data_IF_933555804461
#
_entry.id   IF_933555804461
#
_cell.length_a   1.000
_cell.length_b   1.000
_cell.length_c   1.000
_cell.angle_alpha   90.00
_cell.angle_beta   90.00
_cell.angle_gamma   90.00
#
_symmetry.space_group_name_H-M   'P 1'
#
loop_
_entity.id
_entity.type
_entity.pdbx_description
1 polymer ?
#
# COMPACT_ATOMS: atom_id res chain seq x y z
N UNK A 1 11.23 -0.10 -47.05
CA UNK A 1 12.05 0.99 -46.13
C UNK A 1 11.28 1.54 -45.26
N UNK A 2 10.10 2.41 -46.47
CA UNK A 2 9.40 3.75 -45.88
C UNK A 2 8.31 2.93 -45.06
N UNK A 3 7.71 2.23 -45.04
CA UNK A 3 6.57 1.69 -44.19
C UNK A 3 6.64 0.55 -42.79
N UNK A 4 8.00 0.56 -42.81
CA UNK A 4 8.75 -0.37 -41.44
C UNK A 4 8.65 0.81 -40.71
N UNK A 5 9.13 1.90 -41.20
CA UNK A 5 9.60 3.41 -40.26
C UNK A 5 8.22 3.96 -39.86
N UNK A 6 7.27 3.85 -40.60
CA UNK A 6 5.80 4.37 -40.52
C UNK A 6 4.98 3.67 -39.18
N UNK A 7 5.36 2.30 -39.70
CA UNK A 7 5.34 0.95 -38.39
C UNK A 7 5.90 1.50 -36.77
N UNK A 8 7.19 1.55 -36.89
CA UNK A 8 7.93 1.53 -35.87
C UNK A 8 7.41 3.52 -35.13
N UNK A 9 6.90 4.44 -35.63
CA UNK A 9 6.78 5.76 -35.31
C UNK A 9 5.19 5.41 -34.74
N UNK A 10 4.58 4.50 -35.48
CA UNK A 10 3.11 4.54 -34.96
C UNK A 10 3.43 3.66 -33.43
N UNK A 11 4.18 2.51 -33.26
CA UNK A 11 4.43 1.78 -32.07
C UNK A 11 4.74 2.61 -30.96
N UNK A 12 6.06 3.66 -31.55
CA UNK A 12 6.41 4.88 -30.33
C UNK A 12 5.64 5.58 -30.00
N UNK A 13 4.34 6.04 -30.50
CA UNK A 13 3.58 7.08 -30.45
C UNK A 13 2.27 6.32 -29.54
N UNK A 14 2.10 4.76 -29.71
CA UNK A 14 1.31 4.45 -29.03
C UNK A 14 1.33 4.13 -27.66
N UNK A 15 2.83 3.82 -27.33
CA UNK A 15 3.63 3.40 -26.23
C UNK A 15 3.74 4.84 -25.94
N UNK A 16 4.15 6.14 -26.20
CA UNK A 16 3.92 7.72 -25.22
C UNK A 16 3.03 7.77 -25.16
N UNK A 17 1.59 7.48 -25.75
CA UNK A 17 0.10 7.63 -25.00
C UNK A 17 0.05 6.78 -23.93
N UNK A 18 0.46 5.51 -23.99
CA UNK A 18 0.21 4.30 -23.07
C UNK A 18 1.23 5.57 -21.36
N UNK A 19 2.13 5.62 -21.60
CA UNK A 19 2.89 6.28 -20.54
C UNK A 19 2.04 7.75 -20.08
N UNK A 20 1.38 8.06 -20.53
CA UNK A 20 0.99 9.46 -20.07
C UNK A 20 -0.32 8.67 -19.57
N UNK A 21 -1.22 7.98 -20.29
CA UNK A 21 -2.36 7.73 -19.74
C UNK A 21 -2.23 7.42 -18.08
N UNK A 22 -1.04 6.26 -17.74
CA UNK A 22 -0.52 5.94 -16.49
C UNK A 22 -0.08 6.70 -15.58
N UNK A 23 1.01 8.30 -15.88
CA UNK A 23 0.80 9.38 -15.19
C UNK A 23 0.26 10.16 -15.20
N UNK A 24 -0.92 10.16 -16.05
CA UNK A 24 -1.97 10.95 -15.72
C UNK A 24 -3.24 10.99 -14.31
N UNK A 25 -2.90 9.20 -13.74
CA UNK A 25 -3.72 9.27 -12.38
C UNK A 25 -2.68 9.25 -11.35
N UNK A 26 -1.75 9.57 -11.33
CA UNK A 26 -1.40 10.45 -9.94
C UNK A 26 -1.31 12.14 -9.79
N UNK A 27 -1.47 12.65 -11.05
CA UNK A 27 -1.19 13.75 -11.02
C UNK A 27 -2.39 14.99 -10.78
N UNK A 28 -3.34 14.43 -9.82
CA UNK A 28 -4.64 14.93 -9.44
C UNK A 28 -5.13 14.07 -8.16
N UNK A 29 -4.46 13.52 -7.56
CA UNK A 29 -4.65 13.13 -6.10
C UNK A 29 -3.83 13.65 -4.39
N UNK A 30 -4.55 14.09 -4.22
CA UNK A 30 -4.34 15.12 -2.64
C UNK A 30 -2.88 14.49 -2.13
N UNK A 31 -1.67 15.45 -2.21
CA UNK A 31 -0.73 14.73 -1.23
C UNK A 31 -1.34 14.11 0.29
N UNK A 32 -0.48 13.24 0.33
CA UNK A 32 -1.07 12.40 2.19
C UNK A 32 -0.68 13.31 3.09
N UNK A 33 -1.30 13.28 4.30
CA UNK A 33 -1.20 14.34 4.69
C UNK A 33 0.28 13.93 5.85
N UNK A 34 1.00 15.35 6.41
CA UNK A 34 2.07 15.40 7.08
C UNK A 34 2.22 14.84 8.26
N UNK A 35 3.43 13.32 8.45
CA UNK A 35 3.52 13.05 9.55
C UNK A 35 3.15 11.43 9.60
N UNK A 36 2.26 11.13 8.42
CA UNK A 36 2.01 9.60 8.08
C UNK A 36 3.41 8.82 8.15
N UNK A 37 3.74 7.82 9.27
CA UNK A 37 4.26 6.86 9.31
C UNK A 37 3.92 5.65 7.99
N UNK A 38 5.26 5.14 7.85
CA UNK A 38 4.41 3.76 6.67
C UNK A 38 4.24 2.65 7.72
N UNK A 39 3.80 1.65 6.98
CA UNK A 39 3.19 0.40 7.50
C UNK A 39 4.04 -0.71 7.20
N UNK A 40 3.92 -1.45 7.81
CA UNK A 40 4.55 -3.07 7.54
C UNK A 40 3.45 -3.99 7.30
N UNK A 41 3.20 -4.67 6.84
CA UNK A 41 1.93 -5.80 6.39
C UNK A 41 2.72 -7.36 6.78
N UNK A 42 1.91 -8.08 7.60
CA UNK A 42 2.77 -9.47 7.96
C UNK A 42 1.31 -10.41 8.43
N UNK A 43 1.92 -11.52 8.50
CA UNK A 43 0.89 -12.51 8.41
C UNK A 43 0.10 -12.96 6.80
N UNK A 44 -1.31 -13.16 7.87
CA UNK A 44 -2.32 -13.98 6.80
C UNK A 44 -2.05 -15.33 6.35
N UNK A 45 -2.99 -16.12 6.62
CA UNK A 45 -3.19 -17.46 6.25
C UNK A 45 -3.22 -17.62 4.87
N UNK A 46 -4.25 -17.11 4.01
CA UNK A 46 -4.43 -17.06 2.78
C UNK A 46 -3.06 -16.95 2.15
N UNK A 47 -2.47 -17.99 1.45
CA UNK A 47 -0.99 -17.32 0.50
C UNK A 47 -1.24 -16.87 -0.58
N UNK A 48 -2.19 -17.22 -1.26
CA UNK A 48 -2.52 -16.25 -2.58
C UNK A 48 -2.93 -14.97 -2.17
N UNK A 49 -3.71 -14.41 -1.44
CA UNK A 49 -3.51 -12.78 -0.97
C UNK A 49 -2.08 -12.53 -0.26
N UNK A 50 -2.01 -13.21 1.02
CA UNK A 50 -0.54 -13.47 1.08
C UNK A 50 0.84 -12.49 0.09
N UNK A 51 0.79 -13.66 -0.46
CA UNK A 51 1.59 -12.98 -1.69
C UNK A 51 1.44 -11.72 -2.60
N UNK A 52 0.26 -11.07 -2.22
CA UNK A 52 0.18 -10.36 -3.17
C UNK A 52 0.13 -9.05 -1.91
N UNK A 53 -0.63 -9.09 -0.51
CA UNK A 53 -0.53 -8.01 0.00
C UNK A 53 0.47 -7.61 1.09
N UNK A 54 1.31 -8.91 1.24
CA UNK A 54 2.89 -8.64 2.38
C UNK A 54 4.05 -7.53 1.81
N UNK A 55 4.21 -6.73 2.98
CA UNK A 55 5.44 -5.85 2.70
C UNK A 55 5.18 -4.43 3.46
N UNK A 56 5.98 -3.55 2.75
CA UNK A 56 6.19 -2.23 3.77
C UNK A 56 5.28 -1.58 2.73
N UNK A 57 4.56 -0.60 3.21
CA UNK A 57 3.25 0.68 2.56
C UNK A 57 4.19 2.30 3.25
N UNK A 58 4.00 3.01 2.03
CA UNK A 58 4.18 4.28 2.74
C UNK A 58 2.83 5.32 2.00
N UNK A 59 2.55 6.49 2.91
CA UNK A 59 1.86 6.90 2.55
C UNK A 59 1.94 8.10 0.78
N UNK A 60 0.75 7.74 0.32
CA UNK A 60 0.85 7.75 -0.81
C UNK A 60 0.10 9.34 -1.43
N UNK A 61 -1.15 9.24 -0.98
CA UNK A 61 -2.50 10.18 -1.23
C UNK A 61 -3.66 10.21 0.20
N UNK A 62 -4.66 10.57 -0.47
CA UNK A 62 -5.57 10.88 0.79
C UNK A 62 -6.57 10.27 0.27
N UNK A 63 -7.91 9.42 0.94
CA UNK A 63 -9.06 9.70 0.51
C UNK A 63 -9.96 9.25 1.63
N UNK A 64 -11.22 10.62 1.69
CA UNK A 64 -12.37 10.47 2.79
C UNK A 64 -11.79 11.31 4.27
N UNK A 65 -10.51 11.85 3.80
CA UNK A 65 -9.81 12.66 5.01
C UNK A 65 -8.98 11.95 5.91
N UNK A 66 -8.63 10.65 5.34
CA UNK A 66 -7.45 9.73 5.93
C UNK A 66 -6.55 8.99 4.71
N UNK A 67 -5.60 9.19 4.91
CA UNK A 67 -4.21 8.27 4.37
C UNK A 67 -4.48 7.12 3.71
N UNK A 68 -4.39 7.10 2.23
CA UNK A 68 -4.21 5.97 1.31
C UNK A 68 -2.81 5.46 1.61
N UNK A 69 -2.70 4.26 1.60
CA UNK A 69 -1.29 4.19 1.61
C UNK A 69 -1.08 3.20 0.31
N UNK A 70 0.54 3.21 0.09
CA UNK A 70 -0.02 2.09 -1.23
C UNK A 70 2.19 1.25 -0.88
N UNK A 71 1.70 -0.10 -1.44
CA UNK A 71 3.05 -0.86 -1.47
C UNK A 71 4.06 -0.54 -2.09
N UNK A 72 5.63 -0.70 -1.18
CA UNK A 72 6.43 -0.50 -2.17
C UNK A 72 6.80 -1.66 -3.28
N UNK A 73 7.39 -0.94 -4.26
CA UNK A 73 7.63 -2.13 -5.22
C UNK A 73 6.62 -2.60 -5.84
N UNK A 74 5.46 -1.88 -6.00
CA UNK A 74 3.78 -2.62 -6.24
C UNK A 74 3.72 -3.89 -6.03
N UNK A 75 2.54 -4.52 -6.11
CA UNK A 75 2.15 -6.32 -6.41
C UNK A 75 2.59 -6.67 -7.89
N UNK A 76 2.65 -8.18 -7.32
CA UNK A 76 3.12 -8.75 -8.52
C UNK A 76 2.44 -8.39 -10.12
N UNK A 77 2.72 -8.34 -10.72
CA UNK A 77 2.96 -7.79 -12.63
C UNK A 77 2.58 -6.17 -12.28
N UNK A 78 3.00 -6.08 -11.33
CA UNK A 78 2.91 -4.38 -11.55
C UNK A 78 1.84 -3.52 -11.38
N UNK A 79 0.76 -4.29 -10.51
CA UNK A 79 -0.55 -3.78 -10.28
C UNK A 79 -0.03 -3.19 -8.61
N UNK A 80 -0.41 -2.10 -8.53
CA UNK A 80 -0.44 -1.46 -6.85
C UNK A 80 -1.53 -2.28 -6.16
N UNK A 81 -0.59 -2.04 -5.20
CA UNK A 81 -1.76 -2.44 -3.59
C UNK A 81 -1.48 -1.48 -2.88
N UNK A 82 -2.83 -0.92 -2.25
CA UNK A 82 -3.25 0.37 -1.32
C UNK A 82 -4.13 -0.15 -0.23
N UNK A 83 -3.41 0.04 0.28
CA UNK A 83 -4.87 0.30 1.64
C UNK A 83 -5.15 1.46 2.01
N UNK A 84 -6.98 2.02 1.92
CA UNK A 84 -7.76 2.76 1.96
C UNK A 84 -9.04 2.67 2.30
N UNK A 85 -9.09 3.98 3.17
CA UNK A 85 -10.95 3.90 3.43
C UNK A 85 -11.84 4.20 2.95
N UNK A 86 -13.10 3.53 3.15
CA UNK A 86 -14.24 3.94 2.33
C UNK A 86 -15.47 4.55 3.41
N UNK A 87 -15.74 5.45 2.93
CA UNK A 87 -17.09 6.05 4.13
C UNK A 87 -18.19 5.28 3.56
N UNK A 88 -19.11 5.62 4.19
CA UNK A 88 -21.04 5.30 4.39
C UNK A 88 -21.68 5.31 2.90
N UNK A 89 -20.94 6.19 1.50
CA UNK A 89 -21.59 6.62 0.84
C UNK A 89 -22.46 5.92 0.18
N UNK A 90 -21.66 4.23 -0.10
CA UNK A 90 -22.58 3.10 -0.83
C UNK A 90 -23.00 2.03 0.41
N UNK A 91 -23.10 2.54 1.58
CA UNK A 91 -24.09 1.93 2.55
C UNK A 91 -23.24 1.31 3.75
N UNK A 92 -23.41 1.65 5.37
CA UNK A 92 -22.82 0.98 6.14
C UNK A 92 -21.65 -0.21 6.10
N UNK A 93 -22.33 -1.27 5.38
CA UNK A 93 -21.67 -2.39 5.39
C UNK A 93 -20.25 -2.40 3.95
N UNK A 94 -20.25 -1.32 3.53
CA UNK A 94 -19.16 -0.74 2.65
C UNK A 94 -18.02 -0.07 3.19
N UNK A 95 -18.64 0.69 4.25
CA UNK A 95 -17.63 1.54 5.09
C UNK A 95 -16.07 0.72 6.14
N UNK A 96 -15.24 1.48 5.72
CA UNK A 96 -13.91 0.56 6.33
C UNK A 96 -12.82 0.58 5.59
N UNK A 97 -11.89 -0.17 6.10
CA UNK A 97 -10.43 -0.41 5.01
C UNK A 97 -10.62 -1.21 4.53
N UNK A 98 -10.15 -1.18 3.61
CA UNK A 98 -9.87 -2.35 2.45
C UNK A 98 -8.36 -2.20 1.60
N UNK A 99 -7.71 -3.76 0.90
CA UNK A 99 -6.95 -3.69 0.52
C UNK A 99 -7.49 -3.82 -0.82
N UNK A 100 -6.95 -2.74 -2.07
CA UNK A 100 -7.36 -3.27 -3.59
C UNK A 100 -6.37 -2.27 -4.17
N UNK A 101 -6.35 -2.80 -5.53
CA UNK A 101 -5.48 -1.99 -6.80
C UNK A 101 -5.54 -0.75 -6.84
N UNK A 102 -7.05 -0.56 -6.43
CA UNK A 102 -7.59 1.40 -6.94
C UNK A 102 -8.63 1.25 -5.28
N UNK A 103 -8.05 2.77 -4.96
CA UNK A 103 -9.20 3.70 -3.98
C UNK A 103 -10.81 3.55 -5.06
N UNK A 104 -11.41 2.97 -4.14
CA UNK A 104 -13.06 2.70 -4.63
C UNK A 104 -13.29 2.01 -5.66
N UNK A 105 -12.15 0.78 -5.89
CA UNK A 105 -12.35 -0.20 -7.32
C UNK A 105 -13.04 -1.23 -6.61
N UNK A 106 -13.97 -2.08 -7.79
CA UNK A 106 -14.62 -3.08 -7.44
C UNK A 106 -14.07 -4.46 -6.95
N UNK A 107 -12.51 -4.59 -7.00
CA UNK A 107 -11.48 -5.73 -6.74
C UNK A 107 -11.16 -5.63 -5.44
N UNK A 108 -10.74 -6.18 -4.60
CA UNK A 108 -10.41 -5.97 -3.28
C UNK A 108 -10.03 -7.39 -3.00
N UNK A 109 -8.47 -7.50 -2.19
CA UNK A 109 -8.37 -8.31 -1.27
C UNK A 109 -9.24 -8.59 0.35
N UNK A 110 -8.97 -7.65 0.81
CA UNK A 110 -9.04 -7.62 2.53
C UNK A 110 -10.30 -6.76 2.89
N UNK A 111 -11.02 -6.82 3.84
CA UNK A 111 -11.73 -5.69 4.09
C UNK A 111 -11.87 -6.03 5.93
N UNK A 112 -11.95 -4.68 6.51
CA UNK A 112 -12.15 -4.46 7.81
C UNK A 112 -13.45 -3.37 8.27
N UNK A 113 -14.03 -3.57 8.65
CA UNK A 113 -15.43 -2.71 9.19
C UNK A 113 -15.27 -1.46 9.95
N UNK A 114 -13.57 -1.48 10.97
CA UNK A 114 -13.73 -0.04 11.79
C UNK A 114 -13.06 1.03 10.89
N UNK A 115 -14.08 2.13 11.63
CA UNK A 115 -13.97 3.67 11.38
C UNK A 115 -12.63 4.61 11.76
N UNK A 116 -11.58 3.76 12.11
CA UNK A 116 -10.30 4.53 12.51
C UNK A 116 -9.70 5.42 11.67
N UNK A 117 -9.20 6.68 12.38
CA UNK A 117 -8.13 7.12 11.68
C UNK A 117 -7.16 6.68 10.75
N UNK A 118 -6.39 5.63 11.29
CA UNK A 118 -5.62 4.82 10.31
C UNK A 118 -5.83 3.28 10.49
N UNK A 119 -5.31 2.47 9.58
CA UNK A 119 -5.82 1.13 9.28
C UNK A 119 -5.63 0.29 10.13
N UNK A 120 -6.23 -0.51 10.61
CA UNK A 120 -6.77 -1.10 12.10
C UNK A 120 -5.68 -2.24 11.53
N UNK A 121 -4.72 -3.29 13.07
CA UNK A 121 -3.57 -3.45 13.43
C UNK A 121 -4.19 -4.25 12.89
N UNK A 122 -5.59 -5.47 13.16
CA UNK A 122 -5.69 -6.54 13.20
C UNK A 122 -7.40 -6.57 12.58
N UNK A 123 -8.18 -7.81 12.55
CA UNK A 123 -9.31 -7.95 12.26
C UNK A 123 -9.80 -7.94 10.80
N UNK A 124 -8.86 -8.21 9.67
CA UNK A 124 -8.80 -8.15 8.35
C UNK A 124 -9.50 -9.59 8.35
N UNK A 125 -10.92 -9.51 7.22
CA UNK A 125 -11.29 -10.33 6.55
C UNK A 125 -10.69 -10.65 5.38
N UNK A 126 -10.30 -11.83 5.28
CA UNK A 126 -9.55 -12.61 4.02
C UNK A 126 -9.92 -13.90 3.41
N UNK A 127 -10.60 -13.68 2.06
CA UNK A 127 -11.09 -12.49 1.44
C UNK A 127 -11.67 -11.65 2.36
N UNK A 128 -12.10 -10.73 1.44
CA UNK A 128 -12.85 -9.56 1.71
C UNK A 128 -14.39 -10.09 2.50
N UNK A 129 -14.90 -11.01 1.89
CA UNK A 129 -16.25 -11.71 2.53
C UNK A 129 -15.73 -12.81 3.35
N UNK A 130 -14.86 -13.12 3.54
CA UNK A 130 -14.34 -14.44 4.12
C UNK A 130 -14.42 -14.05 5.86
N UNK A 131 -13.50 -15.47 6.48
CA UNK A 131 -13.33 -15.41 7.81
C UNK A 131 -12.70 -13.86 7.92
N UNK A 132 -12.23 -13.67 9.53
CA UNK A 132 -11.48 -12.51 9.83
C UNK A 132 -9.82 -13.55 9.97
N UNK A 133 -8.83 -13.39 9.32
CA UNK A 133 -7.74 -14.26 9.71
C UNK A 133 -7.14 -13.33 10.83
N UNK A 134 -6.76 -14.26 11.66
CA UNK A 134 -5.99 -13.67 12.57
C UNK A 134 -4.52 -14.02 12.54
N UNK A 135 -3.97 -13.92 11.58
CA UNK A 135 -2.78 -13.75 11.59
C UNK A 135 -2.11 -12.36 10.45
N UNK A 136 -3.15 -11.84 10.03
CA UNK A 136 -2.98 -10.59 9.27
C UNK A 136 -2.56 -9.54 10.03
N UNK A 137 -1.77 -8.85 9.85
CA UNK A 137 -0.75 -7.52 10.72
C UNK A 137 -0.92 -6.31 10.18
N UNK A 138 -1.08 -5.53 10.40
CA UNK A 138 -0.80 -3.92 10.04
C UNK A 138 -0.21 -3.24 10.61
N UNK A 139 1.03 -3.07 10.93
CA UNK A 139 1.80 -2.45 11.84
C UNK A 139 2.48 -1.57 11.89
N UNK A 140 2.81 0.30 12.22
CA UNK A 140 3.77 0.98 12.06
C UNK A 140 5.51 -0.13 11.88
N UNK A 141 5.99 0.25 11.16
CA UNK A 141 7.55 -0.39 11.39
C UNK A 141 7.98 0.42 12.80
N UNK A 142 8.15 -0.30 13.67
CA UNK A 142 8.94 -0.24 15.06
C UNK A 142 8.19 -1.11 16.04
N UNK A 143 7.27 -1.34 16.30
CA UNK A 143 6.55 -1.93 17.38
C UNK A 143 6.77 -3.63 17.93
N UNK A 144 8.03 -3.49 16.97
CA UNK A 144 8.57 -5.13 17.42
C UNK A 144 10.28 -5.09 17.99
N UNK A 145 10.98 -3.74 17.79
CA UNK A 145 12.48 -4.03 17.74
C UNK A 145 12.60 -2.90 18.65
N UNK A 146 12.80 -3.29 20.12
CA UNK A 146 13.87 -2.38 21.37
C UNK A 146 15.01 -2.34 20.98
N UNK A 147 14.95 -0.97 20.57
CA UNK A 147 16.93 -0.67 20.36
C UNK A 147 17.63 -1.32 21.68
N UNK A 148 18.30 -1.69 21.51
CA UNK A 148 19.32 -2.30 22.43
C UNK A 148 20.75 -0.98 23.04
N UNK A 149 20.59 -0.21 23.54
CA UNK A 149 21.54 0.75 24.07
C UNK A 149 22.44 -0.09 23.56
N UNK A 150 23.66 0.59 22.36
CA UNK A 150 25.06 0.24 22.76
C UNK A 150 25.36 0.99 23.44
N UNK A 151 26.05 0.27 24.53
CA UNK A 151 27.20 1.20 25.55
C UNK A 151 28.17 1.54 24.79
N UNK A 152 28.91 3.07 25.41
CA UNK A 152 30.18 3.03 25.03
C UNK A 152 30.93 2.90 25.64
N UNK A 153 31.99 1.63 24.92
CA UNK A 153 32.86 1.15 26.04
C UNK A 153 34.35 1.59 24.36
N UNK A 154 34.86 3.15 24.48
CA UNK A 154 35.78 3.29 23.92
C UNK A 154 36.40 4.76 24.67
N UNK A 155 37.33 4.71 25.78
CA UNK A 155 37.96 5.90 26.20
C UNK A 155 38.93 5.38 27.37
N UNK A 156 39.70 4.06 27.18
CA UNK A 156 40.97 3.82 28.14
C UNK A 156 42.26 3.67 27.95
N UNK A 157 43.09 4.74 26.13
CA UNK A 157 43.72 4.48 26.19
C UNK A 157 45.01 5.46 25.71
N UNK A 158 45.03 6.35 26.26
CA UNK A 158 46.31 7.36 26.31
C UNK A 158 46.93 7.59 27.14
N UNK A 159 47.35 6.63 28.24
CA UNK A 159 48.45 7.48 29.08
C UNK A 159 49.53 6.35 28.87
N UNK A 160 50.59 6.97 27.87
CA UNK A 160 52.02 6.65 28.21
C UNK A 160 52.62 7.41 27.23
#
# INVERSE_FOLDING_TARGET
QQQMQQQQALQQQQQQQAAQQQQAQGAGQPPPAPGAAPLAVTGCGNETVANIIRGTYRPYTMNHSRNVYRKDGGGQGGIDVLIYFWDDRDGPNFCGWWFGPKTGGDQVWAYNSERSETPPVSGWRVPYDGPIDQTLQVTPPGAGQQAQPQHQQQQQQQMQ
#
